data_IF_766108014850
#
_entry.id   IF_766108014850
#
_cell.length_a   1.000
_cell.length_b   1.000
_cell.length_c   1.000
_cell.angle_alpha   90.00
_cell.angle_beta   90.00
_cell.angle_gamma   90.00
#
_symmetry.space_group_name_H-M   'P 1'
#
loop_
_entity.id
_entity.type
_entity.pdbx_description
1 polymer ?
#
# COMPACT_ATOMS: atom_id res chain seq x y z
N UNK A 1 -12.96 -23.84 -10.72
CA UNK A 1 -13.22 -22.81 -9.85
C UNK A 1 -11.80 -23.09 -8.95
N UNK A 2 -11.70 -23.58 -8.25
CA UNK A 2 -10.30 -23.95 -7.06
C UNK A 2 -8.68 -23.69 -7.17
N UNK A 3 -8.40 -24.38 -8.26
CA UNK A 3 -7.64 -24.24 -8.84
C UNK A 3 -6.70 -22.69 -8.99
N UNK A 4 -7.96 -21.70 -9.39
CA UNK A 4 -7.35 -20.25 -9.57
C UNK A 4 -7.75 -19.19 -8.43
N UNK A 5 -8.59 -19.65 -7.54
CA UNK A 5 -9.30 -18.89 -6.36
C UNK A 5 -7.71 -19.09 -5.62
N UNK A 6 -6.87 -20.12 -5.93
CA UNK A 6 -5.74 -20.45 -4.75
C UNK A 6 -4.91 -19.31 -4.56
N UNK A 7 -4.45 -18.95 -5.94
CA UNK A 7 -3.18 -18.17 -6.58
C UNK A 7 -3.21 -16.65 -6.07
N UNK A 8 -5.01 -16.78 -6.69
CA UNK A 8 -5.25 -15.14 -5.98
C UNK A 8 -5.22 -14.92 -4.53
N UNK A 9 -6.50 -15.54 -4.12
CA UNK A 9 -6.43 -15.50 -2.43
C UNK A 9 -5.26 -15.51 -1.78
N UNK A 10 -4.26 -16.70 -1.91
CA UNK A 10 -2.75 -16.83 -1.60
C UNK A 10 -1.45 -15.91 -1.75
N UNK A 11 -2.04 -15.26 -2.85
CA UNK A 11 -1.42 -13.43 -3.05
C UNK A 11 -1.81 -12.46 -2.21
N UNK A 12 -2.51 -12.32 -2.12
CA UNK A 12 -3.79 -11.50 -1.20
C UNK A 12 -3.23 -11.10 0.03
N UNK A 13 -3.55 -12.47 0.63
CA UNK A 13 -3.34 -13.41 2.09
C UNK A 13 -1.42 -12.52 2.62
N UNK A 14 -0.86 -12.96 1.21
CA UNK A 14 0.76 -13.04 1.91
C UNK A 14 1.15 -11.30 1.81
N UNK A 15 0.25 -10.08 0.46
CA UNK A 15 0.48 -8.87 0.99
C UNK A 15 0.22 -8.16 1.70
N UNK A 16 -0.89 -8.96 2.60
CA UNK A 16 -2.09 -7.85 3.63
C UNK A 16 -1.04 -8.73 4.74
N UNK A 17 -0.51 -9.55 5.07
CA UNK A 17 0.85 -9.85 6.02
C UNK A 17 1.92 -9.29 6.19
N UNK A 18 2.71 -9.30 4.88
CA UNK A 18 3.45 -8.22 4.42
C UNK A 18 3.26 -6.84 4.84
N UNK A 19 2.30 -6.10 4.34
CA UNK A 19 1.85 -4.72 4.87
C UNK A 19 1.74 -4.40 6.14
N UNK A 20 1.18 -5.52 6.35
CA UNK A 20 0.66 -5.36 8.49
C UNK A 20 2.09 -5.71 9.20
N UNK A 21 2.86 -6.50 8.88
CA UNK A 21 4.29 -6.44 9.59
C UNK A 21 5.01 -5.25 9.09
N UNK A 22 5.28 -4.82 7.76
CA UNK A 22 5.66 -3.43 7.54
C UNK A 22 5.29 -2.00 8.38
N UNK A 23 3.74 -2.50 8.38
CA UNK A 23 3.30 -1.42 9.16
C UNK A 23 3.56 -1.34 10.75
N UNK A 24 3.62 -2.47 11.51
CA UNK A 24 4.25 -2.87 12.99
C UNK A 24 5.56 -2.22 12.73
N UNK A 25 6.61 -2.97 11.68
CA UNK A 25 8.13 -2.11 12.42
C UNK A 25 8.09 -0.98 12.15
N UNK A 26 7.43 -0.29 11.42
CA UNK A 26 7.56 1.30 11.58
C UNK A 26 7.30 2.29 9.99
N UNK A 27 7.19 1.13 8.87
CA UNK A 27 7.92 1.22 7.45
C UNK A 27 7.05 2.53 7.22
N UNK A 28 5.96 2.67 7.21
CA UNK A 28 5.16 3.57 6.78
C UNK A 28 4.44 5.03 7.73
N UNK A 29 5.14 4.95 8.80
CA UNK A 29 5.36 5.84 9.68
C UNK A 29 6.62 6.79 9.12
N UNK A 30 7.47 5.82 9.40
CA UNK A 30 8.90 6.46 8.65
C UNK A 30 9.15 6.99 7.49
N UNK A 31 8.10 6.44 6.08
CA UNK A 31 8.13 6.83 5.29
C UNK A 31 7.12 8.39 4.86
N UNK A 32 6.44 8.03 5.61
CA UNK A 32 5.56 9.79 6.04
C UNK A 32 5.98 10.69 6.63
N UNK A 33 7.05 10.48 7.86
CA UNK A 33 7.88 11.45 8.13
C UNK A 33 8.71 11.80 7.40
N UNK A 34 9.34 11.53 6.45
CA UNK A 34 10.29 11.28 5.48
C UNK A 34 9.86 12.30 4.22
N UNK A 35 8.58 12.25 3.97
CA UNK A 35 7.91 12.91 2.87
C UNK A 35 7.25 14.13 3.54
N UNK A 36 6.84 14.28 4.79
CA UNK A 36 6.55 15.52 5.60
C UNK A 36 7.99 16.14 5.68
N UNK A 37 8.91 15.89 5.69
CA UNK A 37 10.30 16.90 6.04
C UNK A 37 10.65 17.48 4.53
N UNK A 38 10.32 16.82 3.41
CA UNK A 38 10.16 17.07 2.06
C UNK A 38 9.84 18.34 1.83
N UNK A 39 8.59 18.06 2.09
CA UNK A 39 7.39 19.07 2.26
C UNK A 39 7.97 20.69 2.76
N UNK A 40 9.12 20.67 3.41
CA UNK A 40 10.21 21.38 3.57
C UNK A 40 9.21 22.93 4.20
N UNK A 41 8.33 22.69 5.11
CA UNK A 41 7.37 23.70 5.62
C UNK A 41 5.91 23.87 4.42
N UNK A 42 6.16 23.66 3.08
CA UNK A 42 4.91 24.28 2.70
C UNK A 42 3.59 23.19 2.56
N UNK A 43 2.57 23.42 2.85
CA UNK A 43 1.46 22.42 3.00
C UNK A 43 1.24 22.10 1.27
N UNK A 44 1.45 23.30 0.37
CA UNK A 44 0.95 22.84 -1.23
C UNK A 44 2.26 21.65 -1.23
N UNK A 45 3.11 21.49 -1.18
CA UNK A 45 4.33 20.38 -1.16
C UNK A 45 3.98 19.16 -0.87
N UNK A 46 3.49 19.49 1.13
CA UNK A 46 3.27 18.86 1.98
C UNK A 46 2.06 17.37 0.80
N UNK A 47 1.06 18.25 0.31
CA UNK A 47 0.10 17.44 0.12
C UNK A 47 -0.04 16.86 -1.30
N UNK A 48 1.25 17.17 -2.49
CA UNK A 48 1.12 16.43 -3.68
C UNK A 48 2.05 15.56 -3.15
N UNK A 49 3.26 15.44 -2.55
CA UNK A 49 4.07 14.33 -1.85
C UNK A 49 3.32 13.04 -0.22
N UNK A 50 2.33 13.52 0.16
CA UNK A 50 1.45 12.21 0.73
C UNK A 50 0.66 12.06 0.07
N UNK A 51 0.01 12.55 -1.08
CA UNK A 51 -0.61 11.36 -1.66
C UNK A 51 0.10 10.74 -2.81
N UNK A 52 1.11 11.08 -3.61
CA UNK A 52 1.99 10.19 -3.79
C UNK A 52 2.46 9.29 -3.36
N UNK A 53 3.10 9.32 -2.11
CA UNK A 53 3.61 8.52 -1.08
C UNK A 53 2.27 7.45 -1.02
N UNK A 54 0.91 8.00 -1.28
CA UNK A 54 -0.37 6.92 -0.75
C UNK A 54 -0.36 6.36 -2.29
N UNK A 55 -0.33 6.96 -3.32
CA UNK A 55 -0.22 6.20 -4.68
C UNK A 55 0.70 5.01 -4.70
N UNK A 56 2.41 5.60 -3.96
CA UNK A 56 3.20 4.57 -4.15
C UNK A 56 2.86 3.12 -3.69
N UNK A 57 2.17 3.41 -2.47
CA UNK A 57 2.22 2.46 -1.26
C UNK A 57 0.72 1.35 -1.79
N UNK A 58 -0.50 2.49 -2.34
CA UNK A 58 -1.29 1.28 -2.90
C UNK A 58 -1.15 1.30 -4.47
N UNK A 59 -0.18 1.49 -5.48
CA UNK A 59 0.54 0.40 -6.22
C UNK A 59 1.41 -0.81 -5.89
N UNK A 60 1.95 -0.89 -4.82
CA UNK A 60 3.01 -1.97 -3.98
C UNK A 60 1.99 -2.92 -3.16
N UNK A 61 0.87 -2.70 -2.24
CA UNK A 61 0.24 -3.11 -1.11
C UNK A 61 -1.00 -3.63 -0.74
N UNK A 62 -1.61 -3.12 -2.06
CA UNK A 62 -2.91 -3.37 -2.20
C UNK A 62 -3.96 -1.91 -1.54
N UNK A 63 -4.81 -1.46 -2.56
CA UNK A 63 -5.55 -0.14 -2.06
C UNK A 63 -6.06 -0.57 -0.28
N UNK A 64 -6.70 -1.28 0.01
CA UNK A 64 -7.58 -1.51 0.62
C UNK A 64 -6.23 -1.49 2.40
N UNK A 65 -5.06 -1.88 2.18
CA UNK A 65 -3.92 -1.73 3.15
C UNK A 65 -3.16 -0.42 3.44
N UNK A 66 -3.45 0.27 1.60
CA UNK A 66 -2.48 1.33 1.56
C UNK A 66 -3.90 2.40 2.51
N UNK A 67 -5.29 2.18 2.35
CA UNK A 67 -5.65 3.32 3.05
C UNK A 67 -6.30 2.93 4.39
N UNK A 68 -6.27 1.50 4.82
CA UNK A 68 -6.09 1.33 6.44
C UNK A 68 -4.92 1.70 6.80
N UNK A 69 -4.07 1.82 6.54
CA UNK A 69 -2.72 2.25 7.07
C UNK A 69 -2.53 3.60 7.06
N UNK A 70 -2.58 3.86 5.84
CA UNK A 70 -2.09 5.69 5.95
C UNK A 70 -2.83 6.64 6.35
N UNK A 71 -4.39 5.91 6.16
CA UNK A 71 -5.40 7.18 7.09
C UNK A 71 -4.79 7.25 8.31
N UNK A 72 -4.87 6.61 9.68
CA UNK A 72 -4.53 6.62 10.35
C UNK A 72 -3.29 7.70 11.12
N UNK A 73 -2.34 7.49 10.20
CA UNK A 73 -0.54 7.76 9.63
C UNK A 73 -0.77 9.40 9.78
N UNK A 74 -1.13 9.59 8.73
CA UNK A 74 -1.46 10.89 8.02
C UNK A 74 -2.15 11.73 9.10
N UNK A 75 -3.55 10.99 9.20
CA UNK A 75 -4.33 11.81 10.17
C UNK A 75 -3.49 12.15 11.70
N UNK A 76 -2.86 11.36 12.07
CA UNK A 76 -2.01 11.43 13.42
C UNK A 76 -1.12 12.53 13.52
N UNK A 77 -0.19 12.65 11.86
CA UNK A 77 0.44 13.76 11.57
C UNK A 77 -0.10 14.96 11.08
N UNK A 78 -1.17 15.19 10.99
CA UNK A 78 -1.81 16.50 10.85
C UNK A 78 -2.42 16.76 12.05
N UNK A 79 -2.76 16.32 12.91
CA UNK A 79 -3.07 16.88 14.11
C UNK A 79 -2.17 16.86 15.00
N UNK A 80 -0.94 16.67 15.07
CA UNK A 80 0.52 16.73 15.22
C UNK A 80 0.87 18.36 14.29
N UNK A 81 0.49 18.46 13.58
CA UNK A 81 1.26 19.73 12.73
C UNK A 81 0.16 20.75 12.70
N UNK A 82 -1.51 20.46 13.93
CA UNK A 82 -2.31 21.08 14.68
C UNK A 82 -3.25 21.88 13.04
N UNK A 83 -3.11 20.78 11.87
CA UNK A 83 -3.90 21.83 10.86
C UNK A 83 -5.56 21.64 11.39
N UNK A 84 -6.24 22.27 10.34
CA UNK A 84 -7.63 22.78 10.96
C UNK A 84 -8.61 21.30 10.23
N UNK A 85 -9.49 21.01 10.96
CA UNK A 85 -10.62 20.09 10.43
C UNK A 85 -10.45 19.60 8.81
N UNK A 86 -10.75 20.94 8.19
CA UNK A 86 -10.71 21.57 6.76
C UNK A 86 -9.56 21.27 6.06
N UNK A 87 -8.49 21.15 6.98
CA UNK A 87 -7.63 21.05 5.93
C UNK A 87 -7.78 19.29 6.64
N UNK A 88 -7.50 19.26 7.52
CA UNK A 88 -7.39 17.23 7.73
C UNK A 88 -8.25 16.63 6.79
N UNK A 89 -9.28 16.62 6.59
CA UNK A 89 -10.53 16.28 5.62
C UNK A 89 -10.04 16.11 4.74
N UNK A 90 -9.32 17.42 3.79
CA UNK A 90 -8.30 17.39 2.53
C UNK A 90 -7.60 16.01 2.06
N UNK A 91 -6.62 16.29 3.41
CA UNK A 91 -5.72 15.51 2.92
C UNK A 91 -6.08 13.79 3.18
N UNK A 92 -7.20 13.77 3.75
CA UNK A 92 -7.66 12.15 4.04
C UNK A 92 -8.27 11.94 3.27
N UNK A 93 -9.49 12.90 2.22
CA UNK A 93 -10.04 12.47 0.90
C UNK A 93 -8.72 12.46 -0.07
N UNK A 94 -8.25 13.03 -0.02
CA UNK A 94 -7.13 13.14 -1.13
C UNK A 94 -6.54 11.68 -0.97
N UNK A 95 -5.81 11.37 0.17
CA UNK A 95 -5.57 9.75 0.51
C UNK A 95 -6.27 8.92 -0.30
N UNK A 96 -7.77 8.45 0.31
CA UNK A 96 -8.50 7.76 -0.48
C UNK A 96 -8.76 7.97 -2.08
N UNK A 97 -8.81 8.91 -2.20
CA UNK A 97 -9.30 8.93 -4.02
C UNK A 97 -8.15 8.15 -4.73
N UNK A 98 -6.53 8.68 -4.21
CA UNK A 98 -5.56 8.26 -4.95
C UNK A 98 -5.38 6.93 -4.49
N UNK A 99 -5.57 6.14 -3.31
CA UNK A 99 -5.37 4.74 -2.73
C UNK A 99 -6.28 4.25 -3.94
N UNK A 100 -7.48 4.44 -4.17
CA UNK A 100 -8.05 3.80 -5.43
C UNK A 100 -7.50 3.91 -6.75
N UNK A 101 -7.23 5.31 -6.78
CA UNK A 101 -7.11 5.35 -8.67
C UNK A 101 -5.63 4.61 -9.05
N UNK A 102 -4.41 4.88 -7.49
CA UNK A 102 -3.50 4.36 -7.79
C UNK A 102 -3.02 2.69 -7.93
N UNK A 103 -4.25 2.41 -7.28
CA UNK A 103 -4.05 0.48 -7.53
C UNK A 103 -3.95 -0.16 -8.75
N UNK A 104 -3.79 0.94 -9.88
CA UNK A 104 -4.61 0.15 -11.09
C UNK A 104 -2.88 -0.65 -11.91
N UNK A 105 -1.55 0.01 -11.55
CA UNK A 105 -0.77 -0.32 -12.40
C UNK A 105 -0.39 -2.18 -12.54
N UNK A 106 -0.18 -2.34 -11.13
CA UNK A 106 0.44 -3.83 -10.49
C UNK A 106 -0.67 -4.77 -10.66
N UNK A 107 -0.74 -6.10 -11.02
CA UNK A 107 -1.79 -7.30 -10.56
C UNK A 107 -2.28 -7.42 -9.07
N UNK A 108 -1.04 -7.12 -8.41
CA UNK A 108 -0.97 -6.90 -6.69
C UNK A 108 -1.61 -6.07 -6.43
N UNK A 109 -1.56 -5.02 -6.89
CA UNK A 109 -2.19 -3.40 -6.34
C UNK A 109 -3.15 -3.47 -5.93
N UNK A 110 -4.80 -4.60 -6.57
CA UNK A 110 -5.89 -4.36 -6.38
C UNK A 110 -7.07 -5.80 -6.39
N UNK A 111 -7.56 -6.16 -5.66
CA UNK A 111 -8.19 -7.66 -5.50
C UNK A 111 -8.76 -7.86 -7.03
N UNK A 112 -9.23 -6.81 -7.54
CA UNK A 112 -10.31 -6.54 -8.95
C UNK A 112 -9.04 -7.06 -10.16
N UNK A 113 -7.64 -6.63 -10.00
CA UNK A 113 -6.86 -6.91 -10.97
C UNK A 113 -6.40 -8.77 -10.76
N UNK A 114 -6.37 -8.71 -10.08
CA UNK A 114 -5.76 -10.06 -9.44
C UNK A 114 -6.79 -10.99 -9.99
N UNK A 115 -7.91 -10.76 -9.79
CA UNK A 115 -9.12 -11.75 -10.31
C UNK A 115 -9.17 -11.26 -11.86
N UNK A 116 -9.32 -10.01 -12.90
CA UNK A 116 -8.91 -9.95 -13.55
C UNK A 116 -7.95 -10.56 -14.61
N UNK A 117 -6.90 -10.28 -13.83
CA UNK A 117 -5.35 -11.32 -14.94
C UNK A 117 -5.47 -12.77 -14.85
N UNK A 118 -6.12 -13.43 -14.07
CA UNK A 118 -5.76 -14.70 -13.50
C UNK A 118 -7.11 -15.62 -14.31
N UNK A 119 -8.39 -14.74 -14.62
CA UNK A 119 -9.56 -15.19 -15.31
C UNK A 119 -9.05 -14.46 -16.92
N UNK A 120 -8.60 -13.80 -17.13
CA UNK A 120 -8.23 -13.35 -19.05
C UNK A 120 -6.81 -14.16 -19.13
N UNK A 121 -6.04 -14.88 -18.16
CA UNK A 121 -5.00 -15.19 -18.32
C UNK A 121 -3.78 -14.53 -18.80
N UNK A 122 -3.60 -13.02 -18.45
CA UNK A 122 -3.07 -12.13 -18.58
C UNK A 122 -1.63 -12.58 -17.61
N UNK A 123 -0.69 -12.26 -18.32
CA UNK A 123 0.97 -12.45 -17.31
C UNK A 123 1.02 -10.87 -16.42
N UNK A 124 1.24 -10.79 -15.67
CA UNK A 124 1.83 -9.76 -14.61
C UNK A 124 2.54 -8.69 -15.45
N UNK A 125 3.57 -9.12 -16.18
CA UNK A 125 4.60 -7.83 -17.22
C UNK A 125 3.57 -7.73 -18.26
N UNK A 126 2.84 -8.14 -18.62
CA UNK A 126 1.69 -7.82 -20.13
C UNK A 126 0.91 -7.02 -19.17
N UNK A 127 0.31 -6.96 -18.10
CA UNK A 127 -0.76 -6.43 -17.77
C UNK A 127 -0.06 -4.75 -17.09
N UNK A 128 1.32 -4.99 -16.45
CA UNK A 128 1.82 -4.05 -15.83
C UNK A 128 2.37 -2.83 -16.87
N UNK A 129 2.70 -3.44 -18.23
CA UNK A 129 3.57 -2.76 -19.60
C UNK A 129 2.32 -1.74 -19.86
N UNK A 130 0.80 -2.52 -19.90
CA UNK A 130 -0.38 -1.49 -20.53
C UNK A 130 -0.94 -0.51 -19.01
N UNK A 131 -0.89 -0.99 -17.69
CA UNK A 131 -1.48 -0.35 -16.87
C UNK A 131 -0.66 0.51 -16.15
N UNK A 132 0.70 0.66 -15.74
CA UNK A 132 1.56 1.31 -15.93
C UNK A 132 1.18 3.12 -16.31
N UNK A 133 1.91 3.04 -17.44
CA UNK A 133 1.44 4.45 -18.28
C UNK A 133 -0.33 5.48 -18.01
N UNK A 134 -1.70 3.98 -18.37
CA UNK A 134 -2.71 4.30 -17.82
C UNK A 134 -2.59 4.84 -16.12
N UNK A 135 -1.71 4.66 -15.24
CA UNK A 135 -2.20 4.35 -14.04
C UNK A 135 -1.44 6.00 -14.08
N UNK A 136 -0.19 6.32 -14.23
CA UNK A 136 0.46 7.38 -14.73
C UNK A 136 -0.28 8.44 -14.94
N UNK A 137 -1.13 8.36 -16.40
CA UNK A 137 -2.11 9.66 -16.50
C UNK A 137 -3.12 9.91 -14.99
N UNK A 138 -3.61 8.65 -14.95
CA UNK A 138 -4.94 8.58 -13.87
C UNK A 138 -4.16 9.29 -12.41
N UNK A 139 -3.08 8.81 -11.59
CA UNK A 139 -2.95 9.70 -10.89
C UNK A 139 -2.42 11.35 -10.87
N UNK A 140 -2.07 11.41 -12.56
CA UNK A 140 -1.96 12.98 -12.60
C UNK A 140 -3.04 13.69 -12.73
N UNK A 141 -4.13 13.20 -13.42
CA UNK A 141 -5.07 13.70 -13.19
C UNK A 141 -6.13 13.76 -12.04
N UNK A 142 -6.12 12.63 -11.13
CA UNK A 142 -6.52 12.70 -9.80
C UNK A 142 -5.66 13.63 -8.88
N UNK A 143 -4.83 13.73 -8.95
CA UNK A 143 -3.86 14.66 -8.59
C UNK A 143 -4.03 16.21 -8.78
N UNK A 144 -4.15 16.57 -10.06
CA UNK A 144 -4.62 17.53 -10.27
C UNK A 144 -6.04 17.97 -10.00
N UNK A 145 -6.93 17.45 -10.20
CA UNK A 145 -8.24 17.56 -9.40
C UNK A 145 -8.42 17.65 -8.26
N UNK A 146 -7.90 17.11 -7.10
CA UNK A 146 -7.59 16.91 -5.48
C UNK A 146 -7.23 18.56 -5.18
N UNK A 147 -5.92 18.71 -6.16
CA UNK A 147 -4.98 20.44 -6.28
C UNK A 147 -6.11 20.92 -6.23
N UNK A 148 -6.97 21.50 -7.25
CA UNK A 148 -7.70 21.84 -7.81
C UNK A 148 -9.23 22.26 -7.01
N UNK A 149 -9.59 21.30 -6.20
CA UNK A 149 -10.65 21.19 -5.44
C UNK A 149 -10.35 21.51 -4.26
N UNK A 150 -9.58 20.81 -3.46
CA UNK A 150 -9.32 21.41 -1.89
C UNK A 150 -8.22 22.52 -2.06
N UNK A 151 -7.72 23.48 -3.36
CA UNK A 151 -6.91 24.52 -3.48
C UNK A 151 -6.97 25.52 -1.97
N UNK A 152 -8.43 25.95 -1.33
CA UNK A 152 -8.89 26.34 -0.64
C UNK A 152 -8.69 25.84 0.65
N UNK A 153 -8.39 24.34 0.85
CA UNK A 153 -8.11 24.04 2.55
C UNK A 153 -7.07 23.50 2.25
N UNK A 154 -6.18 23.47 1.24
CA UNK A 154 -4.66 23.10 1.81
C UNK A 154 -3.70 24.78 2.61
N UNK A 155 -2.76 24.30 3.49
CA UNK A 155 -2.63 25.02 4.56
C UNK A 155 -1.24 25.62 3.22
N UNK A 156 -1.10 26.94 3.25
CA UNK A 156 0.48 27.15 3.10
C UNK A 156 1.70 27.02 3.61
N UNK A 157 1.47 26.90 4.61
CA UNK A 157 3.00 26.52 5.24
C UNK A 157 2.47 26.42 6.60
N UNK A 158 3.10 24.81 7.36
CA UNK A 158 3.06 24.15 8.05
C UNK A 158 4.76 23.60 9.28
N UNK A 159 4.93 23.73 10.45
CA UNK A 159 6.41 23.96 10.81
C UNK A 159 6.66 22.33 10.78
N UNK A 160 7.65 22.31 10.51
CA UNK A 160 8.44 20.54 10.54
C UNK A 160 9.05 20.42 11.52
N UNK A 161 9.19 21.17 12.52
CA UNK A 161 9.59 21.24 13.72
C UNK A 161 8.87 20.20 15.00
N UNK A 162 7.53 20.21 14.34
CA UNK A 162 6.71 19.58 15.36
C UNK A 162 6.92 18.10 14.71
N UNK A 163 7.06 18.00 14.02
CA UNK A 163 7.19 16.69 13.08
C UNK A 163 8.30 16.12 14.13
N UNK A 164 8.28 14.46 14.49
CA UNK A 164 9.05 13.80 15.19
C UNK A 164 9.77 12.82 14.27
N UNK A 165 11.04 12.29 15.50
CA UNK A 165 11.85 12.10 14.09
C UNK A 165 11.96 10.44 13.63
N UNK A 166 12.44 10.41 11.97
CA UNK A 166 11.57 9.63 11.27
C UNK A 166 12.38 8.32 12.11
N UNK A 167 13.74 8.57 12.33
CA UNK A 167 14.04 7.52 13.53
C UNK A 167 13.46 6.57 14.56
N UNK A 168 12.66 7.49 15.12
CA UNK A 168 11.96 6.95 16.40
C UNK A 168 10.68 5.96 15.88
N UNK A 169 10.51 6.36 14.45
CA UNK A 169 9.45 5.63 14.21
C UNK A 169 9.38 4.06 13.71
N UNK A 170 10.88 3.98 13.91
CA UNK A 170 11.47 2.49 13.28
C UNK A 170 11.27 1.67 14.59
N UNK A 171 10.56 0.82 15.28
CA UNK A 171 9.98 -0.25 16.19
C UNK A 171 10.79 -1.76 15.86
N UNK A 172 11.02 -2.04 14.98
CA UNK A 172 11.77 -3.45 14.51
C UNK A 172 12.78 -2.97 13.25
N UNK A 173 14.03 -2.62 13.66
CA UNK A 173 15.39 -2.28 13.23
C UNK A 173 15.17 -3.87 12.00
N UNK A 174 15.45 -5.12 13.02
CA UNK A 174 15.35 -6.40 11.96
C UNK A 174 14.23 -6.17 10.72
N UNK A 175 12.82 -6.35 11.24
CA UNK A 175 11.60 -6.16 9.91
C UNK A 175 11.78 -5.07 9.12
N UNK A 176 12.38 -4.24 9.92
CA UNK A 176 12.64 -2.93 8.75
C UNK A 176 12.98 -3.05 7.77
N UNK A 177 14.84 -3.46 7.87
CA UNK A 177 15.85 -3.98 7.01
C UNK A 177 14.88 -4.57 6.20
N UNK A 178 14.42 -5.87 6.79
CA UNK A 178 13.97 -7.06 5.81
C UNK A 178 13.06 -6.56 5.14
N UNK A 179 12.14 -5.98 5.41
CA UNK A 179 11.22 -5.34 4.49
C UNK A 179 11.67 -4.51 3.44
N UNK A 180 12.37 -4.01 3.15
CA UNK A 180 13.41 -3.72 2.15
C UNK A 180 13.97 -4.45 1.22
N UNK A 181 14.08 -5.53 1.76
CA UNK A 181 15.03 -6.17 0.82
C UNK A 181 13.83 -8.09 0.40
N UNK A 182 12.66 -7.60 0.75
CA UNK A 182 11.56 -8.46 0.58
C UNK A 182 10.96 -7.87 -0.04
N UNK A 183 10.38 -6.41 -0.60
CA UNK A 183 10.08 -5.61 -1.72
C UNK A 183 10.65 -5.60 -2.69
N UNK A 184 12.24 -5.24 -2.50
CA UNK A 184 13.24 -5.80 -3.97
C UNK A 184 12.72 -7.29 -4.51
N UNK A 185 12.95 -8.45 -3.21
CA UNK A 185 12.80 -9.19 -3.91
C UNK A 185 11.06 -9.51 -4.83
N UNK A 186 10.13 -9.26 -3.98
CA UNK A 186 8.98 -9.29 -4.56
C UNK A 186 8.70 -8.87 -6.01
N UNK A 187 9.27 -7.47 -6.09
CA UNK A 187 9.30 -6.68 -7.54
C UNK A 187 10.01 -7.63 -8.33
N UNK A 188 11.74 -7.52 -8.06
CA UNK A 188 12.15 -8.37 -9.13
C UNK A 188 11.66 -10.08 -9.22
N UNK A 189 10.77 -10.40 -7.91
CA UNK A 189 10.37 -11.76 -8.19
C UNK A 189 8.79 -12.19 -9.28
N UNK A 190 8.53 -11.51 -9.51
CA UNK A 190 6.98 -10.49 -9.92
C UNK A 190 6.94 -10.57 -11.46
N UNK A 191 8.20 -10.12 -11.99
CA UNK A 191 8.42 -9.39 -12.90
C UNK A 191 9.76 -11.06 -13.78
N UNK A 192 10.43 -11.45 -12.55
CA UNK A 192 11.39 -12.47 -13.23
C UNK A 192 11.40 -13.78 -13.38
N UNK A 193 10.23 -14.09 -12.08
CA UNK A 193 9.88 -15.49 -12.54
C UNK A 193 8.60 -16.04 -12.66
N UNK A 194 7.83 -15.10 -13.62
CA UNK A 194 6.86 -15.41 -14.27
C UNK A 194 7.26 -15.88 -16.02
N UNK A 195 8.33 -15.57 -16.27
CA UNK A 195 8.69 -16.25 -17.01
C UNK A 195 9.18 -18.25 -17.03
N UNK A 196 8.88 -18.54 -15.84
CA UNK A 196 9.19 -19.91 -15.75
C UNK A 196 8.62 -20.30 -15.22
N UNK A 197 6.77 -19.71 -14.70
CA UNK A 197 5.92 -20.37 -14.57
C UNK A 197 5.12 -20.63 -13.21
N UNK A 198 6.29 -19.42 -12.21
CA UNK A 198 6.26 -19.40 -10.76
C UNK A 198 5.00 -18.32 -10.27
N UNK A 199 4.18 -19.41 -9.93
CA UNK A 199 2.85 -18.64 -9.45
C UNK A 199 3.32 -17.21 -8.88
N UNK A 200 2.41 -16.21 -9.11
CA UNK A 200 2.69 -15.13 -7.92
C UNK A 200 2.56 -15.43 -6.59
N UNK A 201 1.55 -16.17 -6.32
CA UNK A 201 1.33 -16.00 -4.88
C UNK A 201 2.56 -16.89 -4.26
N UNK A 202 3.32 -18.15 -4.78
CA UNK A 202 4.28 -18.25 -4.28
C UNK A 202 5.36 -17.46 -4.32
N UNK A 203 5.38 -16.50 -4.88
CA UNK A 203 6.56 -15.22 -4.61
C UNK A 203 6.01 -14.42 -3.23
N UNK A 204 5.25 -14.29 -3.79
CA UNK A 204 3.88 -13.64 -2.65
C UNK A 204 4.34 -14.31 -0.99
N UNK A 205 3.76 -15.59 -0.81
CA UNK A 205 4.16 -16.22 0.21
C UNK A 205 5.64 -16.36 0.70
N UNK A 206 6.36 -16.50 0.09
CA UNK A 206 7.56 -16.47 0.35
C UNK A 206 8.21 -15.46 0.93
N UNK A 207 8.24 -14.25 0.27
CA UNK A 207 8.25 -12.72 0.98
C UNK A 207 7.78 -12.62 2.47
N UNK A 208 6.08 -12.97 2.85
CA UNK A 208 5.68 -13.13 3.51
C UNK A 208 6.42 -14.12 4.88
N UNK A 209 6.96 -15.39 4.09
CA UNK A 209 7.04 -16.28 5.19
C UNK A 209 8.82 -15.75 5.92
N UNK A 210 9.58 -14.86 4.88
CA UNK A 210 10.78 -14.22 5.49
C UNK A 210 10.89 -13.62 6.39
N UNK A 211 9.72 -12.40 5.71
CA UNK A 211 9.32 -11.48 6.65
C UNK A 211 8.49 -11.68 8.28
N UNK A 212 7.71 -12.61 8.25
CA UNK A 212 6.99 -13.28 9.38
C UNK A 212 8.24 -13.83 10.24
N UNK A 213 9.16 -14.92 9.76
CA UNK A 213 10.13 -15.46 10.56
C UNK A 213 11.18 -14.68 11.28
N UNK A 214 11.54 -12.96 10.18
CA UNK A 214 12.38 -12.28 10.59
C UNK A 214 11.87 -11.65 11.83
N UNK A 215 10.80 -11.19 12.15
CA UNK A 215 9.47 -10.68 12.96
C UNK A 215 9.34 -11.81 14.31
N UNK A 216 9.23 -12.71 13.63
CA UNK A 216 8.82 -13.38 15.04
C UNK A 216 9.89 -14.01 15.77
N UNK A 217 11.23 -13.70 15.24
CA UNK A 217 12.72 -13.90 16.25
C UNK A 217 13.08 -12.36 16.75
N UNK A 218 12.66 -11.71 16.38
CA UNK A 218 12.49 -10.40 17.18
C UNK A 218 11.63 -10.17 18.24
N UNK A 219 11.19 -10.97 18.68
CA UNK A 219 9.79 -10.46 19.65
C UNK A 219 9.15 -9.37 19.95
N UNK A 220 9.59 -8.09 19.25
CA UNK A 220 8.94 -7.08 19.10
C UNK A 220 7.42 -6.99 18.51
N UNK A 221 7.59 -7.86 17.35
CA UNK A 221 6.32 -7.53 16.50
C UNK A 221 5.18 -8.81 17.11
N UNK A 222 4.49 -9.14 18.10
CA UNK A 222 3.38 -9.79 18.22
C UNK A 222 2.71 -10.49 16.72
N UNK A 223 3.30 -11.66 15.96
CA UNK A 223 2.71 -12.10 14.61
C UNK A 223 1.36 -12.40 14.83
N UNK A 224 1.05 -13.46 16.18
CA UNK A 224 -0.13 -13.87 16.68
C UNK A 224 -1.24 -12.53 16.33
N UNK A 225 -0.87 -11.34 16.72
CA UNK A 225 -1.83 -10.16 17.06
C UNK A 225 -1.58 -10.25 15.50
N UNK A 226 -0.87 -9.74 14.48
CA UNK A 226 -1.17 -9.31 12.97
C UNK A 226 -1.71 -10.42 12.18
N UNK A 227 -1.66 -12.00 12.51
CA UNK A 227 -2.67 -12.26 11.76
C UNK A 227 -4.39 -12.58 12.49
N UNK A 228 -4.46 -11.81 13.28
CA UNK A 228 -6.01 -12.15 14.04
C UNK A 228 -6.25 -10.68 13.67
N UNK A 229 -5.29 -9.30 13.68
CA UNK A 229 -5.96 -7.89 13.05
C UNK A 229 -6.04 -7.95 11.55
N UNK A 230 -5.57 -9.11 11.11
CA UNK A 230 -5.45 -9.06 9.13
C UNK A 230 -7.37 -8.99 9.25
N UNK A 231 -7.42 -8.30 7.83
CA UNK A 231 -8.95 -8.04 7.77
C UNK A 231 -9.06 -8.62 6.94
N UNK A 232 -9.37 -10.28 7.66
CA UNK A 232 -10.00 -11.46 6.73
C UNK A 232 -11.43 -11.73 6.12
N UNK A 233 -12.66 -10.68 6.30
CA UNK A 233 -13.32 -10.20 5.66
C UNK A 233 -13.06 -10.08 4.18
N UNK A 234 -11.83 -9.38 3.62
CA UNK A 234 -11.97 -8.71 2.47
C UNK A 234 -11.17 -10.26 2.04
N UNK A 235 -10.93 -11.47 2.29
CA UNK A 235 -10.58 -12.67 1.74
C UNK A 235 -11.49 -13.50 1.42
N UNK A 236 -12.94 -13.40 2.71
CA UNK A 236 -13.71 -14.01 2.54
C UNK A 236 -14.85 -13.20 1.38
N UNK A 237 -14.90 -11.48 0.88
CA UNK A 237 -15.30 -11.20 -0.23
C UNK A 237 -14.95 -11.75 -1.56
N UNK A 238 -13.37 -11.73 -1.26
CA UNK A 238 -12.92 -12.45 -2.17
C UNK A 238 -13.13 -13.81 -2.88
N UNK A 239 -13.58 -14.62 -1.96
CA UNK A 239 -13.67 -15.80 -2.09
C UNK A 239 -15.59 -16.18 -2.83
N UNK A 240 -16.05 -14.98 -2.50
CA UNK A 240 -17.60 -14.86 -2.46
C UNK A 240 -17.71 -14.10 -3.84
N UNK A 241 -16.73 -13.31 -4.53
CA UNK A 241 -16.83 -12.87 -5.86
C UNK A 241 -16.45 -13.59 -7.01
N UNK A 242 -15.38 -14.51 -6.59
CA UNK A 242 -14.92 -15.77 -7.54
C UNK A 242 -15.99 -16.82 -7.91
N UNK A 243 -16.60 -17.00 -6.65
CA UNK A 243 -17.82 -17.87 -6.47
C UNK A 243 -19.06 -17.12 -7.89
N UNK A 244 -19.44 -16.03 -8.16
CA UNK A 244 -20.35 -15.45 -8.17
C UNK A 244 -19.94 -15.41 -9.70
N UNK A 245 -18.68 -14.70 -10.36
CA UNK A 245 -17.94 -14.24 -11.31
C UNK A 245 -17.62 -16.17 -12.47
N UNK A 246 -17.60 -16.65 -11.82
CA UNK A 246 -17.41 -18.00 -12.55
C UNK A 246 -18.92 -18.73 -12.34
N UNK A 247 -19.74 -18.68 -11.52
CA UNK A 247 -21.19 -19.30 -11.46
C UNK A 247 -22.02 -18.87 -12.27
N UNK A 248 -21.60 -17.86 -12.75
CA UNK A 248 -22.66 -16.63 -14.54
C UNK A 248 -21.60 -16.97 -15.58
#
# INVERSE_FOLDING_TARGET
VWNIVWNATGTFIAVIIISLLLDKAGFFKWAALHVARWGGGSGRKLFVLLILLGAAVAALFANDGAALILTPIVMAMLLALRFSPAATLAFVMAAGFIADTASLPLVVSNLVNIVSADFFKIGFTEYAAIMVPVNIVAVAATLAMLMWFFRRDIPKDYDVMQLKNPREAILDSATFKAGWWVLALLLVGFFGLEHVGVPISAVASAGALILLGVAARGHVISTRKVLKEAPWQIVIFSLGMYLVVYGL
#
